data_IF_768665206593
#
_entry.id   IF_768665206593
#
_cell.length_a   1.000
_cell.length_b   1.000
_cell.length_c   1.000
_cell.angle_alpha   90.00
_cell.angle_beta   90.00
_cell.angle_gamma   90.00
#
_symmetry.space_group_name_H-M   'P 1'
#
loop_
_entity.id
_entity.type
_entity.pdbx_description
1 polymer ?
#
# COMPACT_ATOMS: atom_id res chain seq x y z
N UNK A 1 2.19 11.86 -20.43
CA UNK A 1 2.26 11.42 -18.68
C UNK A 1 2.79 10.11 -18.72
N UNK A 2 3.41 9.63 -18.46
CA UNK A 2 4.60 8.21 -18.41
C UNK A 2 3.30 7.62 -17.18
N UNK A 3 3.42 6.16 -17.95
CA UNK A 3 2.23 5.13 -17.38
C UNK A 3 3.04 4.70 -15.83
N UNK A 4 4.14 5.00 -15.37
CA UNK A 4 4.87 4.86 -14.30
C UNK A 4 4.60 5.62 -13.48
N UNK A 5 4.61 6.66 -13.81
CA UNK A 5 4.21 8.10 -12.99
C UNK A 5 2.83 7.84 -12.33
N UNK A 6 2.16 7.30 -12.80
CA UNK A 6 0.72 7.61 -12.83
C UNK A 6 0.50 6.15 -11.88
N UNK A 7 1.08 4.95 -11.27
CA UNK A 7 1.19 3.73 -11.07
C UNK A 7 1.78 3.93 -9.43
N UNK A 8 3.27 4.86 -9.67
CA UNK A 8 4.00 5.82 -8.17
C UNK A 8 2.96 6.89 -7.50
N UNK A 9 2.40 7.78 -8.15
CA UNK A 9 1.96 8.51 -7.77
C UNK A 9 0.07 7.96 -7.12
N UNK A 10 -0.29 6.70 -7.89
CA UNK A 10 -1.25 6.00 -7.02
C UNK A 10 -1.24 4.97 -5.88
N UNK A 11 0.47 4.55 -5.92
CA UNK A 11 1.13 4.00 -5.13
C UNK A 11 1.26 5.14 -3.50
N UNK A 12 1.78 6.18 -3.62
CA UNK A 12 1.97 7.07 -2.92
C UNK A 12 0.74 7.31 -2.52
N UNK A 13 -0.71 8.23 -2.88
CA UNK A 13 -1.85 8.09 -1.83
C UNK A 13 -2.39 6.97 -1.20
N UNK A 14 -2.26 5.98 -1.84
CA UNK A 14 -2.61 4.53 -1.29
C UNK A 14 -1.71 4.36 0.10
N UNK A 15 -0.28 5.05 0.27
CA UNK A 15 0.09 4.99 1.18
C UNK A 15 -0.32 6.39 2.01
N UNK A 16 -0.32 6.76 1.94
CA UNK A 16 -0.96 8.68 2.80
C UNK A 16 -2.60 7.68 3.41
N UNK A 17 -3.33 7.65 2.22
CA UNK A 17 -4.63 6.66 3.12
C UNK A 17 -4.59 5.69 4.07
N UNK A 18 -3.55 4.89 3.98
CA UNK A 18 -2.82 4.29 5.01
C UNK A 18 -2.24 4.91 5.96
N UNK A 19 -2.10 5.41 5.84
CA UNK A 19 -1.13 6.58 7.15
C UNK A 19 -2.94 7.20 8.21
N UNK A 20 -3.38 8.08 6.92
CA UNK A 20 -4.45 8.44 7.44
C UNK A 20 -5.57 7.26 8.40
N UNK A 21 -5.59 6.17 7.92
CA UNK A 21 -6.52 5.65 8.47
C UNK A 21 -6.32 4.64 10.11
N UNK A 22 -4.69 4.50 9.84
CA UNK A 22 -3.75 4.00 11.53
C UNK A 22 -3.79 5.08 12.38
N UNK A 23 -3.66 6.31 11.97
CA UNK A 23 -3.70 7.86 12.68
C UNK A 23 -4.96 8.18 13.11
N UNK A 24 -6.26 7.82 12.55
CA UNK A 24 -7.55 8.11 13.20
C UNK A 24 -7.77 6.90 14.19
N UNK A 25 -7.43 5.79 14.29
CA UNK A 25 -8.06 4.32 15.07
C UNK A 25 -6.53 4.87 16.11
N UNK A 26 -5.81 5.57 16.58
CA UNK A 26 -4.63 5.45 17.34
C UNK A 26 -3.23 4.67 17.34
N UNK A 27 -3.32 4.01 16.25
CA UNK A 27 -2.28 2.83 15.80
C UNK A 27 -0.75 3.61 15.53
N UNK A 28 -0.13 2.95 15.38
CA UNK A 28 1.17 3.05 15.58
C UNK A 28 1.65 3.43 13.99
N UNK A 29 2.00 4.16 13.08
CA UNK A 29 2.36 4.75 11.40
C UNK A 29 4.23 3.92 11.96
N UNK A 30 4.01 2.93 11.28
CA UNK A 30 5.41 2.30 11.13
C UNK A 30 5.31 1.26 9.12
N UNK A 31 6.46 1.19 8.82
CA UNK A 31 6.60 0.61 7.30
C UNK A 31 5.76 -0.60 7.32
N UNK A 32 6.04 -1.62 8.29
CA UNK A 32 5.42 -2.40 8.21
C UNK A 32 3.71 -2.14 8.69
N UNK A 33 3.41 -1.54 9.22
CA UNK A 33 2.05 -0.91 9.81
C UNK A 33 1.22 -1.04 8.44
N UNK A 34 2.23 -0.04 7.58
CA UNK A 34 1.30 0.07 6.71
C UNK A 34 1.19 -0.55 5.17
N UNK A 35 2.61 -1.54 5.36
CA UNK A 35 2.57 -2.54 4.66
C UNK A 35 1.75 -3.85 4.65
N UNK A 36 1.36 -4.24 6.05
CA UNK A 36 0.47 -5.05 6.18
C UNK A 36 -0.69 -4.66 6.03
N UNK A 37 -1.55 -3.55 5.91
CA UNK A 37 -2.69 -2.59 5.82
C UNK A 37 -2.65 -2.53 4.36
N UNK A 38 -2.18 -2.49 3.45
CA UNK A 38 -1.53 -2.36 1.97
C UNK A 38 -1.94 -4.28 1.95
N UNK A 39 -1.48 -4.86 2.25
CA UNK A 39 -1.53 -6.45 1.85
C UNK A 39 -2.96 -6.66 1.90
N UNK A 40 -3.80 -6.66 3.31
CA UNK A 40 -5.15 -6.47 3.71
C UNK A 40 -5.97 -5.84 2.21
N UNK A 41 -6.31 -4.48 2.01
CA UNK A 41 -6.52 -4.19 1.06
C UNK A 41 -6.12 -4.56 -0.17
N UNK A 42 -5.11 -4.99 -0.28
CA UNK A 42 -5.20 -5.78 -1.65
C UNK A 42 -5.59 -7.31 -1.72
N UNK A 43 -5.91 -8.08 -1.11
CA UNK A 43 -6.24 -9.13 -0.87
C UNK A 43 -7.87 -8.92 -0.79
N UNK A 44 -8.36 -7.53 -0.29
CA UNK A 44 -9.81 -7.69 -0.36
C UNK A 44 -10.17 -7.82 -2.08
N UNK A 45 -9.34 -6.74 -2.68
CA UNK A 45 -9.72 -6.44 -3.84
C UNK A 45 -9.77 -7.57 -4.77
N UNK A 46 -8.90 -8.52 -4.54
CA UNK A 46 -8.35 -9.90 -5.71
C UNK A 46 -9.49 -10.63 -5.15
N UNK A 47 -9.80 -10.49 -3.79
CA UNK A 47 -11.44 -11.40 -3.86
C UNK A 47 -12.63 -10.90 -4.62
N UNK A 48 -12.70 -9.60 -4.61
CA UNK A 48 -13.59 -9.01 -4.83
C UNK A 48 -13.95 -9.02 -6.63
N UNK A 49 -12.78 -8.72 -7.40
CA UNK A 49 -11.97 -8.75 -8.68
C UNK A 49 -11.59 -9.58 -9.81
N UNK A 50 -10.87 -10.51 -8.82
CA UNK A 50 -10.17 -11.21 -9.53
C UNK A 50 -8.46 -10.98 -9.83
N UNK A 51 -8.85 -9.41 -9.63
CA UNK A 51 -7.65 -8.17 -10.30
C UNK A 51 -6.59 -8.13 -9.33
N UNK A 52 -5.38 -8.16 -9.82
CA UNK A 52 -4.11 -7.17 -8.83
C UNK A 52 -3.75 -5.99 -9.00
N UNK A 53 -3.76 -5.05 -8.21
CA UNK A 53 -3.63 -4.06 -7.98
C UNK A 53 -1.93 -3.34 -8.23
N UNK A 54 -1.81 -2.78 -9.58
CA UNK A 54 0.33 -2.97 -9.61
C UNK A 54 0.37 -1.19 -8.61
N UNK A 55 -0.32 -0.67 -8.26
CA UNK A 55 0.09 0.62 -7.37
C UNK A 55 0.59 0.26 -5.70
N UNK A 56 -0.73 -0.71 -5.21
CA UNK A 56 -0.76 -1.42 -4.17
C UNK A 56 0.70 -2.64 -3.99
N UNK A 57 1.04 -3.13 -5.09
CA UNK A 57 1.88 -4.42 -5.05
C UNK A 57 3.18 -3.02 -4.63
N UNK A 58 3.60 -2.11 -5.63
CA UNK A 58 4.55 -1.65 -5.93
C UNK A 58 4.89 -0.75 -4.36
N UNK A 59 3.55 -0.40 -3.83
CA UNK A 59 3.80 -0.14 -2.00
C UNK A 59 4.50 -0.91 -1.20
N UNK A 60 3.76 -1.82 -1.29
CA UNK A 60 4.47 -3.01 -0.63
C UNK A 60 6.06 -3.36 -0.95
N UNK A 61 6.06 -3.63 -1.67
CA UNK A 61 7.31 -3.78 -2.40
C UNK A 61 8.69 -3.18 -1.76
N UNK A 62 8.29 -1.64 -1.61
CA UNK A 62 8.66 -0.03 -1.37
C UNK A 62 8.83 -0.01 0.22
N UNK A 63 7.70 -0.43 0.93
CA UNK A 63 7.41 -0.31 2.31
C UNK A 63 8.49 -1.49 2.76
N UNK A 64 8.74 -2.84 2.27
CA UNK A 64 9.08 -4.13 2.98
C UNK A 64 10.89 -3.89 2.46
N UNK A 65 11.29 -2.75 1.65
CA UNK A 65 13.09 -3.15 0.98
C UNK A 65 13.35 -2.97 2.22
N UNK A 66 14.43 -3.51 2.26
CA UNK A 66 15.29 -3.35 3.69
C UNK A 66 14.68 -3.69 4.93
N UNK A 67 13.59 -4.16 5.65
CA UNK A 67 13.00 -4.74 6.38
C UNK A 67 13.38 -5.96 6.38
N UNK A 68 13.67 -6.58 6.12
CA UNK A 68 14.35 -8.15 5.98
C UNK A 68 15.98 -7.97 5.98
N UNK A 69 16.24 -8.09 6.95
CA UNK A 69 17.51 -8.42 7.22
C UNK A 69 18.16 -9.60 8.06
#
# INVERSE_FOLDING_TARGET
>A
MDNSDSVYNEACRLVGESCLMLARNGDEISRAQVAYQLKRIHWQIMEQTGESNLAIKLAIEQLEDGLVK
#
